data_IF_286776469266
#
_entry.id   IF_286776469266
#
_cell.length_a   1.000
_cell.length_b   1.000
_cell.length_c   1.000
_cell.angle_alpha   90.00
_cell.angle_beta   90.00
_cell.angle_gamma   90.00
#
_symmetry.space_group_name_H-M   'P 1'
#
loop_
_entity.id
_entity.type
_entity.pdbx_description
1 polymer ?
#
# COMPACT_ATOMS: atom_id res chain seq x y z
N UNK A 1 -14.13 37.27 -43.85
CA UNK A 1 -12.79 36.95 -44.23
C UNK A 1 -12.60 37.68 -42.72
N UNK A 2 -12.36 36.85 -41.68
CA UNK A 2 -11.55 37.35 -40.44
C UNK A 2 -10.81 35.93 -40.07
N UNK A 3 -9.76 35.96 -40.03
CA UNK A 3 -8.96 35.11 -39.83
C UNK A 3 -8.61 34.69 -38.08
N UNK A 4 -7.52 33.91 -37.39
CA UNK A 4 -6.67 33.64 -36.48
C UNK A 4 -7.21 33.31 -34.69
N UNK A 5 -7.46 32.30 -34.59
CA UNK A 5 -6.47 32.00 -33.34
C UNK A 5 -5.90 30.54 -33.33
N UNK A 6 -5.03 29.93 -33.19
CA UNK A 6 -4.26 28.93 -33.05
C UNK A 6 -4.41 28.31 -31.60
N UNK A 7 -4.98 27.65 -30.97
CA UNK A 7 -4.83 27.44 -29.37
C UNK A 7 -4.46 26.05 -29.57
N UNK A 8 -3.17 26.01 -29.47
CA UNK A 8 -2.40 24.54 -29.00
C UNK A 8 -3.10 23.68 -28.46
N UNK A 9 -3.71 22.94 -28.89
CA UNK A 9 -4.50 21.88 -27.70
C UNK A 9 -3.28 20.71 -27.10
N UNK A 10 -3.43 20.99 -25.95
CA UNK A 10 -2.44 20.41 -24.77
C UNK A 10 -3.07 18.68 -24.95
N UNK A 11 -2.20 17.98 -25.77
CA UNK A 11 -2.54 16.30 -25.45
C UNK A 11 -2.29 16.04 -23.81
N UNK A 12 -3.09 16.15 -22.99
CA UNK A 12 -3.02 15.81 -21.68
C UNK A 12 -2.70 14.03 -21.77
N UNK A 13 -1.97 13.74 -21.44
CA UNK A 13 -1.88 12.48 -21.18
C UNK A 13 -2.49 11.84 -20.28
N UNK A 14 -3.95 10.92 -20.61
CA UNK A 14 -4.85 11.01 -20.04
C UNK A 14 -4.85 9.11 -19.56
N UNK A 15 -3.68 8.96 -18.41
CA UNK A 15 -3.47 8.06 -18.06
C UNK A 15 -4.39 7.11 -17.51
N UNK A 16 -4.93 6.85 -18.21
CA UNK A 16 -6.52 5.78 -18.20
C UNK A 16 -5.92 4.74 -16.98
N UNK A 17 -6.47 4.97 -16.42
CA UNK A 17 -6.57 3.83 -15.20
C UNK A 17 -7.16 3.16 -15.26
N UNK A 18 -7.69 2.25 -16.61
CA UNK A 18 -8.92 1.45 -16.72
C UNK A 18 -8.34 -0.08 -15.99
N UNK A 19 -9.10 -0.43 -15.09
CA UNK A 19 -8.81 -1.79 -14.55
C UNK A 19 -8.26 -2.37 -13.34
N UNK A 20 -8.80 -2.95 -12.56
CA UNK A 20 -8.57 -4.06 -12.14
C UNK A 20 -10.03 -4.42 -11.52
N UNK A 21 -11.25 -5.10 -11.91
CA UNK A 21 -12.34 -6.01 -11.61
C UNK A 21 -12.32 -6.12 -10.10
N UNK A 22 -13.52 -5.57 -9.91
CA UNK A 22 -14.48 -6.74 -8.78
C UNK A 22 -14.39 -7.69 -9.10
N UNK A 23 -13.43 -8.83 -9.38
CA UNK A 23 -13.51 -10.08 -9.69
C UNK A 23 -13.11 -11.25 -9.05
N UNK A 24 -13.79 -11.55 -8.79
CA UNK A 24 -13.10 -12.87 -7.99
C UNK A 24 -13.27 -13.23 -6.05
N UNK A 25 -14.30 -13.55 -5.94
CA UNK A 25 -14.99 -13.80 -4.75
C UNK A 25 -14.52 -15.27 -4.52
N UNK A 26 -13.63 -15.83 -5.00
CA UNK A 26 -13.70 -17.40 -5.00
C UNK A 26 -11.85 -17.03 -3.95
N UNK A 27 -11.83 -17.55 -2.72
CA UNK A 27 -11.26 -17.81 -2.14
C UNK A 27 -10.51 -18.96 -2.04
N UNK A 28 -9.84 -18.95 -3.04
CA UNK A 28 -8.51 -20.14 -3.40
C UNK A 28 -7.67 -19.35 -2.12
N UNK A 29 -7.04 -20.34 -1.32
CA UNK A 29 -6.33 -20.26 0.06
C UNK A 29 -4.78 -19.68 -1.04
N UNK A 30 -4.44 -18.82 -1.59
CA UNK A 30 -3.43 -18.96 -1.74
C UNK A 30 -2.08 -17.84 -1.49
N UNK A 31 -1.05 -18.81 -1.51
CA UNK A 31 0.17 -19.25 -0.31
C UNK A 31 0.73 -16.91 -0.91
N UNK A 32 0.73 -16.41 -2.13
CA UNK A 32 0.72 -15.36 -2.04
C UNK A 32 -0.47 -14.11 -1.34
N UNK A 33 -1.25 -14.64 -0.89
CA UNK A 33 -2.05 -13.49 -0.14
C UNK A 33 -2.00 -13.33 1.24
N UNK A 34 -1.64 -14.76 1.86
CA UNK A 34 -0.80 -15.46 2.99
C UNK A 34 0.03 -14.07 3.15
N UNK A 35 1.07 -14.58 2.41
CA UNK A 35 2.35 -14.05 2.46
C UNK A 35 2.34 -12.16 2.80
N UNK A 36 1.64 -11.87 1.52
CA UNK A 36 0.94 -9.90 1.47
C UNK A 36 0.61 -9.54 2.95
N UNK A 37 -0.37 -10.31 3.77
CA UNK A 37 -1.19 -10.13 4.79
C UNK A 37 0.20 -9.98 5.81
N UNK A 38 0.89 -10.90 5.93
CA UNK A 38 2.01 -10.68 7.06
C UNK A 38 3.12 -9.69 6.85
N UNK A 39 3.03 -9.55 5.19
CA UNK A 39 4.19 -8.28 4.96
C UNK A 39 3.24 -7.30 5.47
N UNK A 40 1.94 -6.80 5.29
CA UNK A 40 1.35 -5.74 5.79
C UNK A 40 1.51 -5.66 7.32
N UNK A 41 1.03 -6.44 8.12
CA UNK A 41 1.37 -6.71 9.00
C UNK A 41 3.58 -6.27 9.97
N UNK A 42 4.00 -6.39 9.39
CA UNK A 42 4.86 -5.98 9.38
C UNK A 42 5.70 -4.59 9.27
N UNK A 43 4.57 -3.66 8.03
CA UNK A 43 4.75 -2.48 8.26
C UNK A 43 3.76 -1.18 8.76
N UNK A 44 2.44 -2.32 9.05
CA UNK A 44 1.35 -1.80 9.82
C UNK A 44 1.85 -0.97 11.23
N UNK A 45 2.07 0.17 11.53
CA UNK A 45 2.48 1.22 13.06
C UNK A 45 1.73 0.55 13.91
N UNK A 46 1.11 0.51 13.98
CA UNK A 46 -0.13 -0.15 14.91
C UNK A 46 -0.19 -1.37 15.54
N UNK A 47 0.50 -2.08 14.55
CA UNK A 47 0.95 -4.03 15.39
C UNK A 47 1.79 -3.89 16.09
N UNK A 48 1.21 -5.33 17.13
CA UNK A 48 1.86 -5.05 18.38
C UNK A 48 3.40 -5.86 17.75
N UNK A 49 4.11 -5.88 18.73
CA UNK A 49 5.29 -6.68 18.68
C UNK A 49 5.25 -7.66 18.40
N UNK A 50 4.20 -8.58 19.23
CA UNK A 50 4.02 -9.98 19.28
C UNK A 50 3.31 -10.18 18.00
N UNK A 51 2.29 -9.34 16.91
CA UNK A 51 1.76 -10.01 15.90
C UNK A 51 3.08 -9.36 14.78
N UNK A 52 4.10 -8.78 14.79
CA UNK A 52 4.88 -8.56 14.07
C UNK A 52 6.21 -9.62 13.92
N UNK A 53 6.60 -10.66 15.20
CA UNK A 53 7.26 -11.55 15.19
C UNK A 53 6.33 -12.64 14.85
N UNK A 54 4.85 -13.30 14.80
CA UNK A 54 3.91 -13.89 14.09
C UNK A 54 4.23 -13.72 12.80
N UNK A 55 3.85 -12.50 11.99
CA UNK A 55 4.20 -12.48 11.03
C UNK A 55 5.64 -12.61 9.96
N UNK A 56 6.49 -12.75 10.67
CA UNK A 56 8.31 -12.95 10.31
C UNK A 56 8.06 -14.56 10.66
N UNK A 57 8.12 -14.86 11.33
CA UNK A 57 7.82 -16.58 11.40
C UNK A 57 6.62 -17.12 10.47
N UNK A 58 5.16 -16.35 10.04
CA UNK A 58 4.85 -17.00 9.25
C UNK A 58 5.85 -17.01 7.57
N UNK A 59 6.27 -15.79 7.32
CA UNK A 59 6.75 -15.23 6.12
C UNK A 59 7.71 -16.14 5.70
N UNK A 60 8.75 -16.54 7.27
CA UNK A 60 9.80 -17.60 7.32
C UNK A 60 9.64 -19.31 6.61
N UNK A 61 8.29 -19.59 7.92
CA UNK A 61 7.79 -20.70 7.53
C UNK A 61 7.38 -20.71 5.70
N UNK A 62 6.80 -20.34 5.13
CA UNK A 62 6.45 -20.04 3.68
C UNK A 62 7.41 -20.08 2.74
N UNK A 63 8.93 -20.15 3.40
CA UNK A 63 10.39 -19.67 2.29
C UNK A 63 10.35 -18.70 2.13
N UNK A 64 9.59 -17.56 2.10
CA UNK A 64 9.61 -15.93 1.94
C UNK A 64 10.11 -15.57 3.11
N UNK A 65 11.56 -15.71 3.97
CA UNK A 65 12.15 -15.19 4.56
C UNK A 65 12.64 -13.74 4.17
N UNK A 66 13.15 -13.70 3.10
CA UNK A 66 13.64 -12.79 2.36
C UNK A 66 12.35 -11.24 2.56
N UNK A 67 11.34 -11.56 2.72
CA UNK A 67 10.25 -10.49 2.72
C UNK A 67 10.27 -10.37 4.25
N UNK A 68 10.42 -10.90 5.39
CA UNK A 68 10.26 -10.74 6.46
C UNK A 68 11.28 -9.69 6.98
N UNK A 69 12.25 -8.88 6.34
CA UNK A 69 13.23 -8.34 6.36
C UNK A 69 12.23 -7.09 5.74
N UNK A 70 12.54 -5.95 7.60
CA UNK A 70 11.77 -4.83 7.29
C UNK A 70 13.01 -3.86 7.79
N UNK A 71 12.54 -2.93 6.23
CA UNK A 71 14.41 -2.04 5.84
C UNK A 71 14.57 -0.93 7.54
N UNK A 72 16.05 -0.85 7.69
CA UNK A 72 15.85 0.04 8.91
C UNK A 72 14.79 1.25 8.75
N UNK A 73 15.06 2.31 7.99
CA UNK A 73 14.06 3.50 7.78
C UNK A 73 12.71 3.37 8.45
N UNK A 74 12.23 1.96 7.79
CA UNK A 74 10.51 2.18 8.20
C UNK A 74 10.54 1.54 9.96
N UNK A 75 11.92 1.26 10.26
CA UNK A 75 12.32 0.90 11.86
C UNK A 75 12.00 2.49 12.55
N UNK A 76 13.10 3.24 12.25
CA UNK A 76 13.13 4.44 12.67
C UNK A 76 11.79 5.43 12.51
N UNK A 77 10.81 4.88 11.07
CA UNK A 77 9.78 5.80 11.23
C UNK A 77 8.85 5.41 12.17
N UNK A 78 8.54 4.07 12.88
CA UNK A 78 7.86 3.82 14.06
C UNK A 78 8.47 3.83 15.07
N UNK A 79 10.16 3.95 15.44
CA UNK A 79 10.73 4.59 16.34
C UNK A 79 10.18 5.90 17.12
N UNK A 80 10.16 6.56 16.08
CA UNK A 80 9.97 8.17 16.01
C UNK A 80 8.62 8.90 15.53
N UNK A 81 7.44 8.00 15.20
CA UNK A 81 6.14 8.46 14.78
C UNK A 81 6.36 9.93 13.94
N UNK A 82 7.49 10.40 13.14
CA UNK A 82 7.71 10.94 12.81
C UNK A 82 6.28 11.01 11.27
N UNK A 83 5.90 9.79 11.10
CA UNK A 83 4.53 9.97 9.97
C UNK A 83 3.41 10.49 10.50
N UNK A 84 3.18 11.64 10.42
CA UNK A 84 1.75 12.07 10.45
C UNK A 84 0.59 11.46 10.79
N UNK A 85 0.10 11.56 11.92
CA UNK A 85 -1.54 11.50 11.91
C UNK A 85 -2.55 12.47 11.29
N UNK A 86 -2.54 11.84 10.45
CA UNK A 86 -3.86 12.75 9.39
C UNK A 86 -5.28 12.34 9.76
N UNK A 87 -5.46 13.35 11.10
CA UNK A 87 -7.02 13.34 11.39
C UNK A 87 -7.38 14.21 10.43
N UNK A 88 -8.59 13.79 9.47
CA UNK A 88 -9.27 14.35 8.83
C UNK A 88 -10.72 14.06 9.72
N UNK A 89 -10.57 14.90 10.68
CA UNK A 89 -11.73 15.26 12.06
C UNK A 89 -12.89 15.94 10.29
N UNK A 90 -13.71 15.60 9.92
CA UNK A 90 -14.68 16.46 9.30
C UNK A 90 -15.62 16.74 10.33
N UNK A 91 -15.68 17.72 10.94
CA UNK A 91 -16.66 18.13 11.95
C UNK A 91 -17.32 19.13 10.74
N UNK A 92 -18.55 18.53 10.11
CA UNK A 92 -19.41 19.50 9.32
C UNK A 92 -20.73 19.80 10.44
N UNK A 93 -20.81 20.39 10.25
CA UNK A 93 -22.15 21.23 11.40
C UNK A 93 -23.47 20.85 10.27
#
# INVERSE_FOLDING_TARGET
MFGSRRTRATHTTHTSTRGRGFGGMFHRTNPNRRAGGYKAALHNPNTTSAGRQHAKRGLRSMGRGGEAHVPLSVRIKHLLHIGGRRHTTTHRY
#
